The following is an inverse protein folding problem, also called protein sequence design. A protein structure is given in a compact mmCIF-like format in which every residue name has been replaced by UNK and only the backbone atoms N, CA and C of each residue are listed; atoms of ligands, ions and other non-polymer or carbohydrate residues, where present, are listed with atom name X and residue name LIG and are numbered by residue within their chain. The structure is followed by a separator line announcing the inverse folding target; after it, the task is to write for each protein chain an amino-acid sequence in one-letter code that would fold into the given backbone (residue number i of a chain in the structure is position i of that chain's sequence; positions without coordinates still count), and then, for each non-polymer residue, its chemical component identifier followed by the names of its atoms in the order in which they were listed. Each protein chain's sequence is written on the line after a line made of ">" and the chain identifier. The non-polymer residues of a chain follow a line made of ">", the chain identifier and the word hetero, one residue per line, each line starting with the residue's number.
data_IF_338187083732
#
_entry.id   IF_338187083732
#
_cell.length_a   1.000
_cell.length_b   1.000
_cell.length_c   1.000
_cell.angle_alpha   90.00
_cell.angle_beta   90.00
_cell.angle_gamma   90.00
#
_symmetry.space_group_name_H-M   'P 1'
#
loop_
_entity.id
_entity.type
_entity.pdbx_description
1 polymer ?
#
# COMPACT_ATOMS: atom_id res chain seq x y z
N UNK A 1 -15.38 10.79 15.43
CA UNK A 1 -14.36 11.69 15.03
C UNK A 1 -13.57 10.61 13.72
N UNK A 2 -13.20 11.21 12.84
CA UNK A 2 -12.52 10.71 12.18
C UNK A 2 -11.06 10.91 11.74
N UNK A 3 -10.47 10.85 10.92
CA UNK A 3 -9.14 11.08 10.40
C UNK A 3 -9.10 12.34 9.58
N UNK A 4 -8.33 13.42 9.74
CA UNK A 4 -8.62 14.99 8.82
C UNK A 4 -7.78 14.64 8.04
N UNK A 5 -8.13 15.31 6.59
CA UNK A 5 -7.13 15.25 5.49
C UNK A 5 -5.62 15.84 5.45
N UNK A 6 -5.34 16.03 6.46
CA UNK A 6 -4.01 16.00 6.79
C UNK A 6 -3.24 15.36 7.52
N UNK A 7 -4.06 14.23 8.50
CA UNK A 7 -3.48 13.04 8.95
C UNK A 7 -3.63 11.85 7.73
N UNK A 8 -4.36 12.11 7.41
CA UNK A 8 -4.48 11.07 6.56
C UNK A 8 -3.51 11.20 5.63
N UNK A 9 -3.03 11.93 4.64
CA UNK A 9 -1.30 12.77 4.11
C UNK A 9 -0.27 12.56 4.76
N UNK A 10 -0.40 12.44 6.22
CA UNK A 10 0.88 12.25 6.75
C UNK A 10 1.00 10.72 6.71
N UNK A 11 -0.23 10.02 7.14
CA UNK A 11 -0.08 8.56 7.39
C UNK A 11 0.19 7.69 5.93
N UNK A 12 -0.38 8.47 4.71
CA UNK A 12 -0.40 7.98 3.40
C UNK A 12 1.36 8.11 3.04
N UNK A 13 1.83 9.19 3.28
CA UNK A 13 2.95 9.28 3.03
C UNK A 13 4.20 8.54 4.07
N UNK A 14 4.14 8.85 5.28
CA UNK A 14 4.94 7.72 6.04
C UNK A 14 4.80 6.40 5.41
N UNK A 15 3.62 5.53 5.08
CA UNK A 15 3.37 4.53 4.54
C UNK A 15 3.78 3.78 3.24
N UNK A 16 3.52 4.91 2.77
CA UNK A 16 4.39 5.24 0.65
C UNK A 16 5.88 5.19 1.04
N UNK A 17 6.76 6.11 1.81
CA UNK A 17 8.16 5.56 1.96
C UNK A 17 8.03 4.29 2.87
N UNK A 18 7.81 4.42 3.85
CA UNK A 18 8.26 2.85 4.01
C UNK A 18 7.81 1.19 3.11
N UNK A 19 6.85 1.73 2.59
CA UNK A 19 6.70 0.48 1.04
C UNK A 19 7.75 0.77 0.15
N UNK A 20 8.56 1.61 0.04
CA UNK A 20 9.22 2.12 -1.20
C UNK A 20 10.45 2.22 -0.75
N UNK A 21 11.23 1.94 0.56
CA UNK A 21 11.72 1.34 1.17
C UNK A 21 11.98 -0.20 1.72
N UNK A 22 10.74 -0.41 2.33
CA UNK A 22 10.85 -1.85 2.49
C UNK A 22 10.19 -3.42 1.32
N UNK A 23 9.17 -2.67 1.06
CA UNK A 23 8.37 -3.23 0.32
C UNK A 23 8.45 -2.94 -1.28
N UNK A 24 9.11 -2.39 -1.80
CA UNK A 24 8.77 -2.09 -3.47
C UNK A 24 9.84 -2.71 -3.84
N UNK A 25 10.79 -3.56 -3.53
CA UNK A 25 11.25 -4.75 -4.54
C UNK A 25 10.29 -5.60 -4.68
N UNK A 26 9.77 -6.23 -3.06
CA UNK A 26 8.51 -7.26 -2.94
C UNK A 26 7.06 -6.95 -3.80
N UNK A 27 6.70 -5.77 -3.80
CA UNK A 27 5.59 -5.15 -4.79
C UNK A 27 6.03 -5.55 -6.18
N UNK A 28 6.79 -4.89 -6.59
CA UNK A 28 7.15 -4.93 -8.31
C UNK A 28 7.77 -6.21 -8.42
N UNK A 29 8.54 -7.29 -7.93
CA UNK A 29 8.19 -8.45 -8.39
C UNK A 29 6.56 -9.61 -8.17
N UNK A 30 5.83 -8.91 -7.47
CA UNK A 30 4.83 -9.29 -7.67
C UNK A 30 4.42 -8.61 -8.84
N UNK A 31 4.07 -7.64 -9.08
CA UNK A 31 3.40 -7.29 -10.07
C UNK A 31 4.48 -7.96 -11.33
N UNK A 32 5.25 -8.64 -11.42
CA UNK A 32 6.45 -8.93 -12.64
C UNK A 32 5.66 -10.37 -12.96
N UNK A 33 6.05 -11.40 -11.78
CA UNK A 33 5.21 -12.49 -11.37
C UNK A 33 3.90 -12.52 -11.61
N UNK A 34 2.68 -11.82 -11.76
CA UNK A 34 1.46 -12.00 -11.66
C UNK A 34 0.73 -11.67 -13.06
N UNK A 35 0.96 -13.05 -14.02
CA UNK A 35 0.30 -13.12 -15.11
C UNK A 35 -1.17 -13.65 -14.23
N UNK A 36 -0.98 -13.97 -13.12
CA UNK A 36 -2.66 -14.57 -12.87
C UNK A 36 -3.27 -13.84 -11.77
N UNK A 37 -5.15 -13.97 -12.33
CA UNK A 37 -5.89 -13.13 -11.13
C UNK A 37 -6.01 -13.66 -9.46
N UNK A 38 -4.33 -13.14 -8.84
CA UNK A 38 -4.31 -13.11 -7.49
C UNK A 38 -4.35 -12.14 -6.51
N UNK A 39 -5.60 -12.15 -5.59
CA UNK A 39 -5.75 -11.61 -4.51
C UNK A 39 -4.66 -11.32 -3.50
N UNK A 40 -3.39 -10.52 -3.73
CA UNK A 40 -2.37 -10.86 -3.03
C UNK A 40 -2.18 -9.27 -1.54
N UNK A 41 -2.12 -10.15 -0.37
CA UNK A 41 -1.92 -9.24 0.45
C UNK A 41 -0.55 -8.67 1.30
N UNK A 42 -0.04 -7.68 1.29
CA UNK A 42 0.80 -7.40 1.40
C UNK A 42 0.94 -7.05 2.53
N UNK A 43 1.60 -8.01 3.65
CA UNK A 43 1.84 -7.87 5.36
C UNK A 43 2.61 -7.02 5.73
N UNK A 44 2.00 -6.24 6.28
CA UNK A 44 3.06 -5.32 7.04
C UNK A 44 2.93 -5.24 8.40
N UNK A 45 4.28 -5.32 8.65
CA UNK A 45 4.25 -5.27 10.29
C UNK A 45 4.07 -3.73 11.21
N UNK A 46 3.28 -4.13 11.80
CA UNK A 46 2.50 -2.51 12.06
C UNK A 46 3.81 -2.27 13.67
N UNK A 47 4.67 -2.89 13.97
CA UNK A 47 5.52 -2.74 14.97
C UNK A 47 6.90 -1.51 14.36
N UNK A 48 7.13 -2.06 13.19
CA UNK A 48 7.89 -1.85 12.24
C UNK A 48 7.78 -0.10 11.42
N UNK A 49 6.39 0.06 11.42
CA UNK A 49 5.24 1.34 10.80
C UNK A 49 5.47 2.42 12.00
N UNK A 50 5.01 1.45 13.21
CA UNK A 50 5.31 2.72 14.51
C UNK A 50 6.55 2.69 14.50
N UNK A 51 7.45 1.91 14.94
CA UNK A 51 8.80 2.50 15.03
C UNK A 51 9.50 3.83 13.94
N UNK A 52 8.95 3.14 12.45
CA UNK A 52 9.29 4.32 11.78
C UNK A 52 8.27 5.58 12.16
N UNK A 53 7.39 5.74 12.66
CA UNK A 53 6.23 6.66 12.70
C UNK A 53 5.39 6.22 14.38
N UNK A 54 6.14 7.47 15.17
CA UNK A 54 4.78 6.88 16.21
C UNK A 54 3.54 7.19 15.97
N UNK A 55 3.57 8.59 15.58
CA UNK A 55 2.28 8.77 15.14
C UNK A 55 1.31 8.06 14.68
N UNK A 56 1.64 7.44 13.50
CA UNK A 56 0.75 6.38 12.55
C UNK A 56 0.33 5.16 13.79
N UNK A 57 0.95 5.02 14.82
CA UNK A 57 1.20 4.36 15.80
C UNK A 57 -0.26 4.77 16.52
N UNK A 58 -0.36 6.21 16.66
CA UNK A 58 -1.50 6.44 17.47
C UNK A 58 -2.43 6.84 16.97
N UNK A 59 -2.44 6.96 16.01
CA UNK A 59 -3.62 6.86 14.59
C UNK A 59 -4.24 5.38 13.98
N UNK A 60 -3.29 4.51 14.26
CA UNK A 60 -3.94 3.23 14.17
C UNK A 60 -4.67 2.14 15.36
N UNK A 61 -4.25 2.74 17.03
CA UNK A 61 -4.70 2.68 17.78
C UNK A 61 -6.26 3.70 18.20
N UNK A 62 -6.02 4.37 17.54
CA UNK A 62 -7.27 5.52 17.96
C UNK A 62 -8.40 4.83 16.61
N UNK A 63 -7.84 5.15 15.30
CA UNK A 63 -8.86 4.57 14.31
C UNK A 63 -8.01 3.72 13.64
N UNK A 64 -8.29 2.40 13.58
CA UNK A 64 -7.99 1.51 12.79
C UNK A 64 -8.04 0.89 11.50
N UNK A 65 -9.70 1.41 11.37
CA UNK A 65 -10.60 1.52 10.25
C UNK A 65 -10.18 1.99 9.25
N UNK A 66 -10.23 3.35 9.93
CA UNK A 66 -10.01 4.56 8.79
C UNK A 66 -8.07 4.33 8.11
N UNK A 67 -6.97 4.17 9.30
CA UNK A 67 -5.81 3.77 8.76
C UNK A 67 -5.48 2.25 7.78
N UNK A 68 -6.35 1.29 7.63
CA UNK A 68 -6.70 0.53 7.29
C UNK A 68 -6.76 1.18 5.68
N UNK A 69 -8.21 1.86 5.43
CA UNK A 69 -8.39 2.14 4.35
C UNK A 69 -7.23 2.91 3.79
N UNK A 70 -6.46 3.97 4.21
CA UNK A 70 -5.63 4.97 3.68
C UNK A 70 -4.39 4.08 3.33
N UNK A 71 -4.03 2.82 4.01
CA UNK A 71 -3.08 1.80 3.43
C UNK A 71 -3.28 1.12 2.24
N UNK A 72 -4.63 0.61 1.96
CA UNK A 72 -5.28 0.19 1.21
C UNK A 72 -4.93 1.16 -0.27
N UNK A 73 -5.47 2.41 -0.08
CA UNK A 73 -5.47 3.68 -0.71
C UNK A 73 -3.97 3.88 -1.83
N UNK A 74 -3.31 3.69 -1.14
CA UNK A 74 -1.99 3.89 -0.77
C UNK A 74 -1.07 3.21 -1.83
N UNK A 75 -1.25 1.59 -1.42
CA UNK A 75 -0.73 0.60 -1.94
C UNK A 75 -1.35 0.43 -2.86
N UNK A 76 -2.46 0.38 -3.78
CA UNK A 76 -2.94 0.61 -4.88
C UNK A 76 -2.49 1.64 -5.80
N UNK A 77 -2.27 2.66 -5.14
CA UNK A 77 -1.55 3.85 -5.86
C UNK A 77 0.12 3.75 -6.23
N UNK A 78 0.62 3.30 -4.97
CA UNK A 78 1.79 2.88 -5.36
C UNK A 78 2.41 1.54 -6.14
N UNK A 79 1.26 0.41 -6.30
CA UNK A 79 1.18 -0.75 -7.73
C UNK A 79 0.70 -0.25 -8.72
N UNK A 80 0.11 0.48 -9.08
CA UNK A 80 -0.34 0.92 -9.68
C UNK A 80 0.88 2.00 -10.82
N UNK A 81 1.53 2.89 -10.01
CA UNK A 81 2.53 3.48 -10.35
C UNK A 81 4.00 2.32 -10.93
N UNK A 82 3.82 1.53 -9.82
CA UNK A 82 5.33 0.52 -10.52
C UNK A 82 4.70 -0.22 -11.77
N UNK A 83 3.59 -0.70 -11.61
CA UNK A 83 3.04 -1.46 -13.15
C UNK A 83 3.34 -0.61 -14.34
N UNK A 84 2.78 0.64 -14.37
CA UNK A 84 3.05 1.61 -15.33
C UNK A 84 4.62 2.14 -15.67
N UNK A 85 5.56 2.31 -15.00
CA UNK A 85 6.80 1.99 -14.63
C UNK A 85 7.11 1.08 -15.35
N UNK A 86 7.35 -0.51 -14.82
CA UNK A 86 7.80 -1.56 -15.39
C UNK A 86 7.04 -1.99 -16.45
N UNK A 87 6.25 -1.15 -17.12
CA UNK A 87 5.65 -1.67 -18.74
C UNK A 87 5.27 -0.35 -19.20
N UNK A 88 6.00 0.39 -19.71
CA UNK A 88 6.14 2.20 -20.53
C UNK A 88 5.25 2.01 -21.97
N UNK A 89 5.22 0.93 -22.23
CA UNK A 89 4.03 0.55 -23.21
C UNK A 89 3.86 -1.07 -23.44
N UNK A 90 2.87 -1.49 -22.74
CA UNK A 90 1.74 -2.33 -22.26
C UNK A 90 0.61 -1.64 -22.20
N UNK A 91 -0.37 -1.29 -23.24
CA UNK A 91 -1.61 -0.90 -22.61
C UNK A 91 -2.03 -1.50 -22.10
N UNK A 92 -1.97 -1.54 -20.66
CA UNK A 92 -2.56 -2.53 -19.84
C UNK A 92 -3.97 -2.16 -20.14
N UNK A 93 -4.99 -3.09 -20.99
CA UNK A 93 -5.89 -3.09 -21.07
C UNK A 93 -7.07 -2.94 -19.95
N UNK A 94 -7.78 -2.35 -19.71
CA UNK A 94 -8.49 -1.83 -18.40
C UNK A 94 -9.03 -3.08 -17.35
N UNK A 95 -9.09 -4.02 -18.28
CA UNK A 95 -8.89 -5.86 -17.90
C UNK A 95 -7.70 -6.61 -16.61
N UNK A 96 -6.74 -5.70 -16.83
CA UNK A 96 -5.59 -6.16 -15.87
C UNK A 96 -5.62 -5.16 -15.13
N UNK A 97 -6.00 -4.07 -15.25
CA UNK A 97 -6.28 -3.33 -13.89
C UNK A 97 -7.46 -3.25 -13.27
N UNK A 98 -8.32 -4.52 -13.36
CA UNK A 98 -8.87 -4.83 -12.34
C UNK A 98 -9.00 -6.16 -11.79
N UNK A 99 -7.86 -6.51 -12.00
CA UNK A 99 -7.48 -8.04 -11.85
C UNK A 99 -6.10 -7.59 -10.16
N UNK A 100 -5.74 -7.24 -9.72
CA UNK A 100 -4.91 -6.40 -8.90
C UNK A 100 -5.70 -6.00 -7.25
N UNK A 101 -6.57 -6.89 -6.30
CA UNK A 101 -6.78 -6.45 -5.17
C UNK A 101 -5.86 -6.89 -4.18
N UNK A 102 -5.00 -5.48 -3.96
CA UNK A 102 -3.66 -5.53 -3.48
C UNK A 102 -4.34 -5.39 -1.53
N UNK A 103 -4.25 -6.05 -0.83
CA UNK A 103 -4.69 -5.69 0.30
C UNK A 103 -3.59 -5.27 1.54
N UNK A 104 -3.54 -4.46 2.24
CA UNK A 104 -2.93 -3.79 3.30
C UNK A 104 -3.24 -5.10 4.43
N UNK A 105 -2.41 -6.49 4.74
CA UNK A 105 -2.78 -7.08 5.88
C UNK A 105 -1.40 -6.60 7.03
N UNK A 106 -2.12 -5.70 8.36
CA UNK A 106 -1.24 -5.47 9.17
C UNK A 106 -1.34 -6.48 10.13
N UNK A 107 -0.18 -6.79 10.60
CA UNK A 107 0.76 -8.07 11.21
C UNK A 107 1.17 -7.43 12.62
N UNK A 108 1.16 -7.64 13.87
CA UNK A 108 1.50 -6.98 14.97
C UNK A 108 1.57 -8.09 16.16
#
# INVERSE_FOLDING_TARGET
>A
MSINSEQEALIGRVFEAYLTEHHHGDILQLIEDTNEESHQPVVVNAMTLFEASMEVGDYFNAYPNDVLVIFDKVLHRTAMELSQNASPGAQTTKEQRMRYTLHARITG
#
